data_IF_369968258579
#
_entry.id   IF_369968258579
#
_cell.length_a   1.000
_cell.length_b   1.000
_cell.length_c   1.000
_cell.angle_alpha   90.00
_cell.angle_beta   90.00
_cell.angle_gamma   90.00
#
_symmetry.space_group_name_H-M   'P 1'
#
loop_
_entity.id
_entity.type
_entity.pdbx_description
1 polymer ?
#
# COMPACT_ATOMS: atom_id res chain seq x y z
N UNK A 1 -12.92 0.03 -17.08
CA UNK A 1 -11.12 -0.07 -17.11
C UNK A 1 -10.59 -1.26 -17.19
N UNK A 2 -9.20 -1.35 -18.47
CA UNK A 2 -8.73 -2.69 -18.60
C UNK A 2 -7.35 -2.43 -17.86
N UNK A 3 -6.88 -3.37 -17.48
CA UNK A 3 -5.16 -3.90 -17.09
C UNK A 3 -4.53 -3.08 -18.06
N UNK A 4 -3.36 -2.10 -17.78
CA UNK A 4 -2.81 -1.41 -18.02
C UNK A 4 -0.98 -2.10 -17.96
N UNK A 5 -1.15 -2.44 -16.40
CA UNK A 5 0.37 -2.96 -16.03
C UNK A 5 -0.05 -3.90 -14.71
N UNK A 6 0.10 -4.77 -14.60
CA UNK A 6 0.65 -6.05 -13.62
C UNK A 6 1.53 -6.24 -12.92
N UNK A 7 2.57 -5.81 -12.00
CA UNK A 7 3.13 -5.87 -10.92
C UNK A 7 3.31 -6.89 -9.60
N UNK A 8 4.00 -8.05 -9.74
CA UNK A 8 3.97 -9.04 -8.13
C UNK A 8 4.95 -10.04 -8.04
N UNK A 9 4.73 -9.80 -6.05
CA UNK A 9 6.39 -10.27 -5.88
C UNK A 9 6.02 -11.20 -4.63
N UNK A 10 7.46 -11.34 -3.53
CA UNK A 10 6.81 -11.66 -2.57
C UNK A 10 7.95 -10.97 -1.82
N UNK A 11 7.57 -10.66 -0.27
CA UNK A 11 8.27 -9.59 0.52
C UNK A 11 8.61 -10.70 2.27
N UNK A 12 10.00 -10.47 1.89
CA UNK A 12 10.43 -11.33 3.15
C UNK A 12 10.19 -10.73 4.85
N UNK A 13 9.98 -11.07 5.32
CA UNK A 13 9.65 -10.50 6.84
C UNK A 13 11.14 -9.80 7.33
N UNK A 14 10.52 -8.74 7.94
CA UNK A 14 11.29 -7.61 7.98
C UNK A 14 12.13 -6.96 7.00
N UNK A 15 11.46 -6.79 5.65
CA UNK A 15 11.75 -6.00 4.92
C UNK A 15 11.20 -4.68 5.06
N UNK A 16 11.84 -3.69 4.88
CA UNK A 16 11.75 -1.88 4.88
C UNK A 16 11.92 -1.15 3.08
N UNK A 17 11.67 -0.32 3.03
CA UNK A 17 12.10 -0.02 2.12
C UNK A 17 10.77 0.34 0.92
N UNK A 18 11.41 1.06 -0.23
CA UNK A 18 10.59 1.80 -0.99
C UNK A 18 11.02 0.87 -2.58
N UNK A 19 9.95 0.15 -2.71
CA UNK A 19 9.70 0.34 -4.46
C UNK A 19 8.72 0.77 -5.39
N UNK A 20 9.54 1.59 -6.22
CA UNK A 20 8.69 2.22 -7.50
C UNK A 20 8.80 1.76 -8.69
N UNK A 21 7.92 2.31 -9.22
CA UNK A 21 7.39 1.59 -10.98
C UNK A 21 6.94 2.42 -11.27
N UNK A 22 7.10 3.09 -12.41
CA UNK A 22 7.38 4.08 -13.90
C UNK A 22 6.67 3.76 -15.01
N UNK A 23 5.57 3.91 -15.77
CA UNK A 23 5.19 3.81 -16.76
C UNK A 23 4.75 5.16 -17.49
N UNK A 24 4.36 5.15 -18.85
CA UNK A 24 3.04 5.88 -19.37
C UNK A 24 1.77 6.01 -19.99
N UNK A 25 1.32 6.58 -19.09
CA UNK A 25 -0.16 6.91 -19.01
C UNK A 25 -0.51 6.96 -20.69
N UNK A 26 -1.11 5.87 -21.29
CA UNK A 26 -1.75 5.51 -23.54
C UNK A 26 -2.71 6.79 -23.55
N UNK A 27 -2.69 7.31 -24.74
CA UNK A 27 -3.49 8.42 -24.88
C UNK A 27 -4.74 7.81 -24.90
N UNK A 28 -5.74 9.09 -24.36
CA UNK A 28 -7.28 8.72 -24.17
C UNK A 28 -7.83 7.36 -22.77
N UNK A 29 -6.47 7.72 -22.18
CA UNK A 29 -7.17 7.03 -20.55
C UNK A 29 -7.26 8.28 -19.42
N UNK A 30 -8.57 8.69 -19.22
CA UNK A 30 -8.76 9.57 -18.24
C UNK A 30 -9.73 8.87 -16.85
N UNK A 31 -9.57 7.53 -16.48
CA UNK A 31 -9.37 7.40 -15.41
C UNK A 31 -8.66 6.49 -14.85
N UNK A 32 -7.77 6.18 -13.94
CA UNK A 32 -6.77 5.77 -13.60
C UNK A 32 -6.93 4.84 -11.98
N UNK A 33 -6.95 3.44 -12.18
CA UNK A 33 -7.12 2.98 -10.06
C UNK A 33 -5.86 2.16 -10.70
N UNK A 34 -5.05 2.66 -9.46
CA UNK A 34 -3.91 1.78 -9.02
C UNK A 34 -4.33 0.87 -7.64
N UNK A 35 -4.35 -0.46 -7.54
CA UNK A 35 -4.61 -1.44 -6.74
C UNK A 35 -3.36 -1.92 -6.46
N UNK A 36 -2.94 -1.80 -4.92
CA UNK A 36 -1.96 -2.84 -4.09
C UNK A 36 -2.59 -3.96 -3.41
N UNK A 37 -2.91 -5.15 -3.44
CA UNK A 37 -3.28 -6.39 -2.17
C UNK A 37 -2.01 -6.82 -1.81
N UNK A 38 -2.17 -7.59 -0.55
CA UNK A 38 -1.11 -7.83 0.00
C UNK A 38 -1.71 -9.16 1.02
N UNK A 39 -1.25 -10.33 0.84
CA UNK A 39 -1.55 -11.37 1.86
C UNK A 39 -0.62 -11.13 3.66
N UNK A 40 -1.20 -11.89 4.18
CA UNK A 40 -0.40 -11.75 5.92
C UNK A 40 -0.36 -10.48 6.24
N UNK A 41 -1.34 -9.78 6.61
CA UNK A 41 -1.41 -8.50 7.63
C UNK A 41 -1.00 -8.63 8.73
N UNK A 42 -1.08 -9.85 9.59
CA UNK A 42 -0.88 -10.15 10.93
C UNK A 42 -0.30 -11.13 10.91
N UNK A 43 0.31 -11.52 12.03
CA UNK A 43 1.47 -12.91 11.97
C UNK A 43 0.22 -14.00 12.35
N UNK A 44 0.90 -15.18 12.22
CA UNK A 44 -0.18 -16.51 11.77
C UNK A 44 0.11 -16.94 13.20
N UNK A 45 0.97 -17.11 13.91
CA UNK A 45 1.34 -17.80 14.86
C UNK A 45 2.15 -16.56 15.52
N UNK A 46 1.64 -15.87 16.76
CA UNK A 46 2.00 -15.25 17.59
C UNK A 46 2.91 -16.14 18.09
N UNK A 47 2.28 -17.05 19.42
CA UNK A 47 3.09 -17.45 20.18
C UNK A 47 4.56 -17.98 19.65
N UNK A 48 4.68 -19.04 18.79
CA UNK A 48 6.08 -19.19 17.97
C UNK A 48 6.85 -17.98 17.46
N UNK A 49 6.13 -16.60 17.14
CA UNK A 49 6.87 -15.60 16.82
C UNK A 49 7.38 -15.21 17.72
N UNK A 50 6.59 -15.62 19.49
CA UNK A 50 6.91 -14.20 20.54
C UNK A 50 8.23 -15.08 21.03
N UNK A 51 8.29 -16.43 21.01
CA UNK A 51 9.36 -17.16 21.10
C UNK A 51 10.49 -17.35 20.51
N UNK A 52 10.43 -17.43 19.54
CA UNK A 52 11.88 -16.73 18.41
C UNK A 52 12.19 -15.54 18.77
N UNK A 53 11.41 -14.27 18.78
CA UNK A 53 11.66 -13.48 18.71
C UNK A 53 11.94 -12.10 20.29
N UNK A 54 11.57 -12.89 21.21
CA UNK A 54 11.70 -13.13 22.77
C UNK A 54 12.62 -11.45 23.24
N UNK A 55 13.71 -11.72 22.95
CA UNK A 55 14.96 -10.90 23.33
C UNK A 55 14.80 -9.39 22.65
N UNK A 56 14.59 -9.35 21.01
CA UNK A 56 14.51 -8.22 20.05
C UNK A 56 13.09 -7.72 21.05
N UNK A 57 12.17 -8.28 20.74
CA UNK A 57 10.88 -7.31 21.71
C UNK A 57 11.16 -6.88 22.66
N UNK A 58 11.86 -7.89 23.70
CA UNK A 58 11.99 -7.19 24.84
C UNK A 58 13.04 -5.82 25.05
N UNK A 59 13.62 -5.88 24.03
CA UNK A 59 14.81 -4.72 23.66
C UNK A 59 13.96 -3.08 23.00
N UNK A 60 13.32 -3.82 22.58
CA UNK A 60 12.17 -2.87 22.09
C UNK A 60 11.70 -2.13 22.79
N UNK A 61 10.71 -3.03 23.98
CA UNK A 61 9.56 -2.61 24.90
C UNK A 61 9.98 -1.68 25.88
N UNK A 62 11.11 -1.96 26.57
CA UNK A 62 12.13 -1.46 27.66
C UNK A 62 12.36 0.03 27.34
N UNK A 63 12.33 0.73 26.63
CA UNK A 63 12.90 2.20 26.39
C UNK A 63 11.43 2.71 26.65
N UNK A 64 10.17 1.89 26.55
CA UNK A 64 8.82 2.57 26.83
C UNK A 64 8.51 2.55 27.86
N UNK A 65 8.53 1.16 28.18
CA UNK A 65 7.80 0.42 29.61
C UNK A 65 8.64 1.07 30.92
N UNK A 66 10.05 0.85 30.36
CA UNK A 66 10.83 1.64 31.75
C UNK A 66 11.52 0.45 33.10
N UNK A 67 10.91 -0.98 31.88
CA UNK A 67 10.79 -2.26 32.41
C UNK A 67 10.43 -3.49 31.81
N UNK A 68 11.12 -4.73 31.73
CA UNK A 68 10.72 -5.39 31.37
C UNK A 68 9.23 -5.62 30.99
N UNK A 69 9.07 -5.97 30.00
CA UNK A 69 8.01 -6.31 29.37
C UNK A 69 7.50 -8.03 30.86
N UNK A 70 5.86 -7.88 30.69
CA UNK A 70 5.66 -9.35 31.55
C UNK A 70 4.66 -10.02 30.03
N UNK A 71 4.64 -11.17 30.19
CA UNK A 71 4.62 -12.55 28.99
C UNK A 71 3.31 -11.80 28.02
N UNK A 72 2.23 -12.01 28.87
CA UNK A 72 1.29 -10.87 28.65
C UNK A 72 1.33 -9.89 27.53
N UNK A 73 2.02 -8.82 28.25
CA UNK A 73 2.52 -7.86 27.43
C UNK A 73 3.37 -8.26 25.78
N UNK A 74 4.11 -9.47 26.34
CA UNK A 74 4.74 -9.76 24.92
C UNK A 74 3.51 -10.31 23.72
N UNK A 75 2.83 -10.86 24.46
CA UNK A 75 1.62 -11.48 23.73
C UNK A 75 0.86 -10.65 22.77
N UNK A 76 0.40 -9.61 23.88
CA UNK A 76 -0.25 -8.45 23.38
C UNK A 76 0.53 -8.05 22.27
N UNK A 77 1.72 -7.21 22.33
CA UNK A 77 2.97 -7.08 21.31
C UNK A 77 2.40 -7.66 19.83
N UNK A 78 3.07 -9.08 20.01
CA UNK A 78 2.81 -9.97 18.95
C UNK A 78 1.37 -9.92 18.25
N UNK A 79 0.36 -10.39 18.75
CA UNK A 79 -1.20 -10.14 18.11
C UNK A 79 -1.31 -8.36 17.49
N UNK A 80 -0.70 -7.05 18.34
CA UNK A 80 -1.19 -6.07 17.84
C UNK A 80 0.46 -5.62 16.07
N UNK A 81 1.41 -6.53 16.01
CA UNK A 81 2.36 -6.42 14.86
C UNK A 81 1.67 -6.75 13.46
N UNK A 82 1.80 -5.64 12.86
CA UNK A 82 1.15 -6.08 11.54
C UNK A 82 2.29 -5.56 10.51
N UNK A 83 1.91 -6.23 9.16
CA UNK A 83 2.31 -5.47 8.20
C UNK A 83 1.69 -4.27 7.43
N UNK A 84 2.90 -3.49 7.35
CA UNK A 84 2.94 -2.08 7.34
C UNK A 84 2.97 -1.52 5.69
N UNK A 85 1.95 -1.08 4.86
CA UNK A 85 2.39 -0.80 3.52
C UNK A 85 1.65 0.64 3.26
N UNK A 86 2.50 1.35 2.59
CA UNK A 86 1.37 2.82 2.18
C UNK A 86 1.97 2.83 0.49
N UNK A 87 0.41 3.00 -0.18
CA UNK A 87 0.44 3.21 -1.51
C UNK A 87 0.58 5.03 -2.05
N UNK A 88 1.49 5.34 -2.94
CA UNK A 88 1.43 6.61 -3.54
C UNK A 88 1.74 6.61 -5.13
N UNK A 89 1.28 7.57 -5.84
CA UNK A 89 0.91 7.87 -6.89
C UNK A 89 1.73 9.15 -7.14
N UNK A 90 2.24 9.54 -8.46
CA UNK A 90 2.59 10.32 -8.61
C UNK A 90 2.26 10.45 -10.56
N UNK A 91 2.06 11.59 -10.90
CA UNK A 91 1.95 12.24 -12.47
C UNK A 91 2.64 13.35 -12.83
N UNK A 92 3.26 12.89 -14.07
CA UNK A 92 4.19 14.08 -14.73
C UNK A 92 4.64 14.99 -13.36
N UNK A 93 5.65 13.98 -12.59
CA UNK A 93 6.08 14.16 -11.47
C UNK A 93 5.13 15.31 -10.22
N UNK A 94 4.11 15.55 -10.10
CA UNK A 94 3.32 16.18 -9.13
C UNK A 94 2.30 15.40 -8.92
N UNK A 95 2.39 15.40 -7.09
CA UNK A 95 1.56 14.31 -6.14
C UNK A 95 0.52 14.16 -6.49
N UNK A 96 -0.52 12.90 -7.02
CA UNK A 96 -1.66 12.63 -7.21
C UNK A 96 -2.78 12.03 -5.75
N UNK A 97 -1.91 10.99 -5.20
CA UNK A 97 -2.38 10.48 -4.30
C UNK A 97 -1.77 9.40 -2.84
N UNK A 98 -2.58 9.21 -2.12
CA UNK A 98 -1.70 8.63 -0.73
C UNK A 98 -2.69 8.23 -0.43
N UNK A 99 -2.49 6.37 0.12
CA UNK A 99 -3.00 5.58 0.25
C UNK A 99 -2.64 4.84 2.02
N UNK A 100 -2.55 5.34 3.02
CA UNK A 100 -1.99 4.35 4.61
C UNK A 100 -3.61 4.60 5.52
N UNK A 101 -4.22 3.29 5.02
CA UNK A 101 -4.52 2.75 6.22
C UNK A 101 -4.67 0.92 6.27
N UNK A 102 -5.36 0.68 7.43
CA UNK A 102 -5.42 -0.86 7.60
C UNK A 102 -5.94 -1.45 6.53
N UNK A 103 -5.39 -2.70 6.25
CA UNK A 103 -6.27 -3.85 5.85
C UNK A 103 -4.92 -4.20 4.44
N UNK A 104 -5.27 -5.29 4.09
CA UNK A 104 -3.98 -5.55 3.13
C UNK A 104 -4.75 -5.28 1.60
N UNK A 105 -5.83 -4.24 1.38
CA UNK A 105 -5.79 -3.88 -0.16
C UNK A 105 -6.24 -2.20 -0.16
N UNK A 106 -4.78 -1.41 -0.97
CA UNK A 106 -5.13 -0.17 -1.04
C UNK A 106 -5.02 0.09 -2.44
N UNK A 107 -6.26 1.10 -2.48
CA UNK A 107 -6.63 1.78 -3.93
C UNK A 107 -6.63 2.99 -4.20
N UNK A 108 -5.79 4.18 -5.35
CA UNK A 108 -6.08 5.23 -5.44
C UNK A 108 -6.83 4.86 -6.69
N UNK A 109 -7.67 5.74 -6.37
CA UNK A 109 -8.33 6.15 -8.24
C UNK A 109 -8.53 7.39 -8.39
N UNK A 110 -7.89 7.76 -9.45
CA UNK A 110 -8.21 9.27 -9.93
C UNK A 110 -8.96 9.42 -11.11
N UNK A 111 -9.83 9.78 -11.08
CA UNK A 111 -10.98 10.16 -11.97
C UNK A 111 -11.56 11.77 -12.44
N UNK A 112 -11.44 12.40 -13.39
CA UNK A 112 -12.19 13.34 -13.06
C UNK A 112 -13.70 13.33 -13.01
N UNK A 113 -13.42 14.61 -12.02
CA UNK A 113 -15.00 15.08 -10.95
C UNK A 113 -14.99 14.10 -10.04
N UNK A 114 -14.16 13.14 -10.09
CA UNK A 114 -14.19 12.35 -8.80
C UNK A 114 -13.33 13.08 -7.46
N UNK A 115 -13.27 12.87 -6.11
CA UNK A 115 -12.80 13.04 -5.16
C UNK A 115 -12.80 11.54 -4.59
N UNK A 116 -11.37 10.57 -4.63
CA UNK A 116 -11.16 9.66 -3.82
C UNK A 116 -10.33 10.00 -2.32
N UNK A 117 -10.44 9.41 -1.66
CA UNK A 117 -9.88 9.31 -0.12
C UNK A 117 -8.42 9.40 -0.73
N UNK A 118 -7.65 10.10 0.42
CA UNK A 118 -6.41 10.24 0.03
C UNK A 118 -5.71 10.81 -1.24
N UNK A 119 -6.47 11.14 -2.50
CA UNK A 119 -6.10 11.57 -3.54
C UNK A 119 -6.81 13.39 -3.62
N UNK A 120 -5.69 13.87 -4.31
CA UNK A 120 -5.76 15.23 -5.26
C UNK A 120 -6.94 14.98 -6.28
N UNK A 121 -7.67 16.52 -6.60
CA UNK A 121 -8.87 16.28 -7.82
C UNK A 121 -7.42 15.80 -9.04
N UNK A 122 -8.27 14.82 -9.95
CA UNK A 122 -7.23 14.73 -11.12
C UNK A 122 -8.36 15.71 -12.09
N UNK A 123 -7.35 16.09 -12.92
CA UNK A 123 -7.40 16.92 -13.75
C UNK A 123 -7.50 16.35 -15.40
N UNK A 124 -7.19 14.88 -15.71
CA UNK A 124 -7.24 13.90 -16.47
C UNK A 124 -5.59 14.40 -17.35
N UNK A 125 -4.79 15.16 -16.11
CA UNK A 125 -3.62 15.35 -17.02
C UNK A 125 -2.80 13.68 -17.13
N UNK A 126 -2.41 13.85 -18.14
CA UNK A 126 -1.41 12.68 -18.83
C UNK A 126 0.29 12.92 -18.87
N UNK A 127 1.12 11.46 -18.82
CA UNK A 127 2.50 11.51 -18.60
C UNK A 127 2.80 10.50 -17.85
N UNK A 128 4.30 10.75 -17.89
CA UNK A 128 4.63 10.03 -17.02
C UNK A 128 4.36 9.46 -15.48
N UNK A 129 3.57 8.50 -14.70
CA UNK A 129 2.82 7.88 -13.49
C UNK A 129 4.56 6.80 -12.87
N UNK A 130 4.31 7.83 -11.65
CA UNK A 130 5.10 6.77 -10.87
C UNK A 130 4.57 6.79 -9.24
N UNK A 131 4.38 5.49 -9.77
CA UNK A 131 4.15 4.57 -8.20
C UNK A 131 5.07 4.33 -7.27
N UNK A 132 5.11 4.70 -5.81
CA UNK A 132 5.73 4.22 -4.99
C UNK A 132 4.94 3.56 -3.41
N UNK A 133 5.54 1.56 -3.31
CA UNK A 133 4.97 1.09 -2.46
C UNK A 133 5.66 1.21 -1.39
N UNK A 134 5.57 2.09 -0.44
CA UNK A 134 6.28 2.59 0.90
C UNK A 134 6.01 1.19 1.64
N UNK A 135 6.71 0.34 1.91
CA UNK A 135 6.93 -0.94 3.03
C UNK A 135 7.64 0.05 4.26
N UNK A 136 6.73 -0.40 5.11
CA UNK A 136 7.19 0.54 6.68
C UNK A 136 7.96 -0.88 7.54
N UNK A 137 6.96 -2.50 7.53
CA UNK A 137 7.06 -3.35 7.92
C UNK A 137 6.54 -4.78 7.33
N UNK A 138 7.42 -5.72 7.12
CA UNK A 138 6.76 -7.16 7.18
C UNK A 138 7.05 -7.45 7.89
N UNK A 139 5.53 -8.69 8.77
CA UNK A 139 5.56 -9.61 9.69
C UNK A 139 5.71 -10.57 9.24
N UNK A 140 5.50 -11.74 7.93
CA UNK A 140 5.51 -12.78 8.02
C UNK A 140 6.51 -13.08 6.77
N UNK A 141 7.12 -14.28 6.61
CA UNK A 141 7.91 -14.68 5.72
C UNK A 141 7.09 -14.62 4.48
N UNK A 142 7.81 -14.77 3.34
CA UNK A 142 6.52 -14.95 2.12
C UNK A 142 5.61 -14.61 1.59
N UNK A 143 5.38 -13.10 2.32
CA UNK A 143 4.07 -12.17 1.75
C UNK A 143 3.97 -11.83 0.30
N UNK A 144 2.86 -12.62 -0.10
CA UNK A 144 2.86 -11.93 -1.45
C UNK A 144 2.33 -10.69 -1.57
N UNK A 145 2.36 -10.16 -3.02
CA UNK A 145 1.56 -8.64 -3.09
C UNK A 145 1.86 -8.84 -4.31
N UNK A 146 0.32 -7.82 -4.82
CA UNK A 146 0.37 -8.10 -6.02
C UNK A 146 -0.03 -6.27 -6.42
N UNK A 147 0.10 -5.39 -7.43
CA UNK A 147 0.08 -4.27 -7.48
C UNK A 147 -0.27 -4.51 -9.09
N UNK A 148 -1.63 -4.05 -9.40
CA UNK A 148 -2.29 -3.73 -10.40
C UNK A 148 -2.67 -2.48 -10.81
N UNK A 149 -2.70 -1.83 -12.15
CA UNK A 149 -2.97 -0.64 -12.88
C UNK A 149 -3.98 -0.70 -13.92
N UNK A 150 -4.95 -0.21 -13.60
CA UNK A 150 -6.22 -0.13 -14.45
C UNK A 150 -6.31 1.60 -15.47
N UNK A 151 -6.59 1.49 -16.10
CA UNK A 151 -7.24 2.73 -16.98
C UNK A 151 -8.57 2.56 -17.89
N UNK A 152 -8.96 3.46 -18.07
CA UNK A 152 -10.16 3.57 -18.25
C UNK A 152 -10.95 4.92 -19.16
N UNK A 153 -11.20 4.89 -20.35
CA UNK A 153 -11.87 5.72 -20.89
C UNK A 153 -12.81 6.92 -20.15
N UNK A 154 -12.52 7.88 -20.00
CA UNK A 154 -13.50 8.71 -18.95
C UNK A 154 -14.86 8.94 -19.56
N UNK A 155 -16.23 9.33 -19.23
CA UNK A 155 -17.36 9.88 -19.31
C UNK A 155 -17.18 10.78 -19.78
N UNK A 156 -17.00 10.93 -21.33
CA UNK A 156 -17.55 12.16 -22.22
C UNK A 156 -18.99 12.23 -21.63
N UNK A 157 -18.99 13.21 -21.31
CA UNK A 157 -20.77 13.79 -20.81
C UNK A 157 -20.81 14.17 -22.91
N UNK A 158 -21.85 13.52 -23.95
CA UNK A 158 -21.97 14.13 -24.50
C UNK A 158 -23.61 15.11 -24.12
N UNK A 159 -23.02 16.22 -24.27
CA UNK A 159 -23.26 17.67 -24.45
C UNK A 159 -24.53 17.19 -25.48
N UNK A 160 -25.58 16.68 -24.42
CA UNK A 160 -26.97 16.76 -25.80
C UNK A 160 -27.70 18.19 -25.53
N UNK A 161 -27.07 18.77 -26.08
CA UNK A 161 -27.37 20.56 -26.45
C UNK A 161 -28.43 20.11 -27.63
N UNK A 162 -29.30 19.76 -27.66
CA UNK A 162 -30.25 19.73 -28.74
C UNK A 162 -31.78 20.92 -28.27
#
# INVERSE_FOLDING_TARGET
METLQTFHGVLDRGFTGNMSFQFHIPHGIHELSVILTYEKERIQDPASYIERFRHPLIRQAVPYLGRIPTDRQLQEMGQAMKTEIQLCAMIGGVFAGNVHMPGTRKEILLKEGVRSRGCLPYDGRNGMVKIIVNVYQVVEENTPWNLEIKGGPGHVETDRTA
#
